data_IF_052695631717
#
_entry.id   IF_052695631717
#
_cell.length_a   1.000
_cell.length_b   1.000
_cell.length_c   1.000
_cell.angle_alpha   90.00
_cell.angle_beta   90.00
_cell.angle_gamma   90.00
#
_symmetry.space_group_name_H-M   'P 1'
#
loop_
_entity.id
_entity.type
_entity.pdbx_description
1 polymer ?
#
# COMPACT_ATOMS: atom_id res chain seq x y z
N UNK A 1 -1.04 -23.85 23.41
CA UNK A 1 -0.57 -24.46 22.26
C UNK A 1 1.01 -25.08 22.59
N UNK A 2 1.15 -25.49 22.61
CA UNK A 2 2.45 -26.28 23.63
C UNK A 2 3.17 -26.84 21.91
N UNK A 3 4.71 -26.55 21.57
CA UNK A 3 4.98 -27.25 20.80
C UNK A 3 5.96 -28.30 21.61
N UNK A 4 6.10 -29.76 21.24
CA UNK A 4 6.79 -30.71 21.76
C UNK A 4 8.66 -30.70 20.75
N UNK A 5 8.98 -30.63 21.91
CA UNK A 5 10.57 -31.12 22.01
C UNK A 5 11.18 -32.25 21.14
N UNK A 6 11.41 -32.71 19.96
CA UNK A 6 12.31 -33.55 19.57
C UNK A 6 13.61 -33.41 18.97
N UNK A 7 14.61 -33.69 19.57
CA UNK A 7 15.79 -33.46 19.13
C UNK A 7 16.26 -34.20 18.03
N UNK A 8 16.88 -33.09 16.99
CA UNK A 8 18.04 -33.68 16.41
C UNK A 8 19.87 -33.64 16.60
N UNK A 9 19.77 -34.42 17.20
CA UNK A 9 21.68 -34.51 17.38
C UNK A 9 22.69 -34.24 15.88
N UNK A 10 23.34 -33.64 16.37
CA UNK A 10 24.87 -33.76 15.10
C UNK A 10 25.10 -32.26 14.61
N UNK A 11 26.15 -31.85 15.38
CA UNK A 11 27.24 -31.16 14.44
C UNK A 11 27.50 -30.04 15.01
N UNK A 12 28.69 -29.26 15.80
CA UNK A 12 28.92 -28.35 16.43
C UNK A 12 29.22 -26.63 15.27
N UNK A 13 28.57 -26.30 15.62
CA UNK A 13 28.63 -24.33 15.29
C UNK A 13 27.84 -23.84 14.38
N UNK A 14 26.41 -24.17 15.58
CA UNK A 14 25.09 -22.84 15.06
C UNK A 14 24.42 -22.50 16.10
N UNK A 15 24.97 -21.24 17.04
CA UNK A 15 24.08 -20.67 17.78
C UNK A 15 22.54 -20.35 16.92
N UNK A 16 21.88 -21.13 17.27
CA UNK A 16 20.82 -21.42 16.97
C UNK A 16 19.60 -20.57 18.01
N UNK A 17 19.11 -19.15 18.13
CA UNK A 17 18.54 -18.35 18.54
C UNK A 17 17.25 -18.59 17.95
N UNK A 18 16.41 -18.87 17.70
CA UNK A 18 15.43 -19.54 16.70
C UNK A 18 14.62 -20.24 18.28
N UNK A 19 15.18 -20.78 19.31
CA UNK A 19 14.29 -21.23 21.15
C UNK A 19 14.67 -20.69 21.75
N UNK A 20 16.05 -19.73 21.81
CA UNK A 20 16.98 -19.56 23.41
C UNK A 20 15.78 -17.91 23.65
N UNK A 21 14.30 -18.39 24.59
CA UNK A 21 13.94 -17.11 25.29
C UNK A 21 14.51 -16.85 26.47
N UNK A 22 15.66 -17.37 26.70
CA UNK A 22 16.52 -16.95 27.60
C UNK A 22 17.40 -15.41 27.53
N UNK A 23 18.02 -15.89 26.34
CA UNK A 23 18.90 -14.67 25.62
C UNK A 23 18.37 -13.39 25.40
N UNK A 24 17.02 -13.88 24.55
CA UNK A 24 16.36 -12.33 24.51
C UNK A 24 15.79 -11.65 25.47
N UNK A 25 15.11 -12.36 26.77
CA UNK A 25 14.76 -11.82 28.09
C UNK A 25 15.95 -11.31 28.97
N UNK A 26 17.08 -12.01 28.79
CA UNK A 26 18.24 -11.56 29.62
C UNK A 26 18.93 -10.12 28.60
N UNK A 27 18.59 -10.17 27.47
CA UNK A 27 19.29 -8.89 26.67
C UNK A 27 18.07 -7.63 27.21
N UNK A 28 16.77 -8.04 27.13
CA UNK A 28 16.02 -6.75 27.60
C UNK A 28 15.95 -6.37 29.01
N UNK A 29 16.10 -7.50 29.94
CA UNK A 29 16.29 -7.24 31.30
C UNK A 29 17.24 -6.36 31.97
N UNK A 30 18.66 -6.13 31.56
CA UNK A 30 19.53 -5.70 31.34
C UNK A 30 19.69 -3.88 30.53
N UNK A 31 19.21 -3.95 29.56
CA UNK A 31 18.93 -3.00 28.70
C UNK A 31 18.38 -1.20 29.83
N UNK A 32 19.57 -0.42 29.90
CA UNK A 32 18.82 1.09 30.51
C UNK A 32 17.63 1.34 29.34
N UNK A 33 16.14 2.07 29.73
CA UNK A 33 14.99 1.91 29.32
C UNK A 33 15.26 3.66 28.40
N UNK A 34 16.82 4.19 28.10
CA UNK A 34 16.86 5.09 27.50
C UNK A 34 17.68 4.82 26.01
N UNK A 35 18.15 3.43 25.42
CA UNK A 35 18.71 2.36 24.72
C UNK A 35 17.60 1.49 24.11
N UNK A 36 15.97 1.55 24.57
CA UNK A 36 15.42 0.43 23.78
C UNK A 36 14.80 0.51 22.30
N UNK A 37 14.95 1.96 21.63
CA UNK A 37 14.75 2.07 20.53
C UNK A 37 15.67 1.42 19.74
N UNK A 38 17.23 1.71 20.23
CA UNK A 38 18.00 0.85 19.14
C UNK A 38 18.10 -0.28 19.42
N UNK A 39 17.98 -0.73 20.50
CA UNK A 39 18.13 -2.45 20.91
C UNK A 39 16.70 -2.97 19.59
N UNK A 40 15.73 -2.08 19.64
CA UNK A 40 14.51 -2.71 18.72
C UNK A 40 15.07 -2.54 16.95
N UNK A 41 15.43 -1.62 16.74
CA UNK A 41 15.89 -1.93 15.38
C UNK A 41 17.05 -3.10 15.15
N UNK A 42 18.03 -3.27 15.51
CA UNK A 42 19.11 -4.47 15.94
C UNK A 42 18.07 -6.02 15.93
N UNK A 43 17.08 -5.75 16.84
CA UNK A 43 16.31 -6.93 16.91
C UNK A 43 15.49 -7.20 15.38
N UNK A 44 15.26 -5.78 14.91
CA UNK A 44 14.13 -5.92 13.62
C UNK A 44 15.52 -6.51 12.30
N UNK A 45 16.24 -6.11 12.14
CA UNK A 45 17.30 -5.92 11.57
C UNK A 45 17.95 -7.72 11.38
N UNK A 46 18.45 -8.14 13.02
CA UNK A 46 18.69 -9.26 13.00
C UNK A 46 17.50 -10.57 12.42
N UNK A 47 15.82 -9.83 12.63
CA UNK A 47 14.94 -10.44 12.22
C UNK A 47 14.92 -10.86 10.51
N UNK A 48 15.16 -9.95 10.18
CA UNK A 48 15.15 -9.83 8.79
C UNK A 48 16.03 -10.64 8.11
N UNK A 49 17.31 -10.64 7.93
CA UNK A 49 18.19 -11.91 7.89
C UNK A 49 18.29 -13.01 8.20
N UNK A 50 17.21 -13.25 9.35
CA UNK A 50 17.22 -14.45 9.60
C UNK A 50 15.45 -14.70 8.49
N UNK A 51 14.53 -13.71 8.22
CA UNK A 51 13.42 -14.40 7.62
C UNK A 51 13.95 -14.65 6.14
N UNK A 52 14.88 -13.71 5.60
CA UNK A 52 15.33 -14.29 4.15
C UNK A 52 16.40 -15.53 3.89
N UNK A 53 16.97 -15.67 4.88
CA UNK A 53 17.35 -17.29 5.04
C UNK A 53 15.95 -18.29 5.19
N UNK A 54 15.13 -17.80 5.89
CA UNK A 54 13.73 -18.71 6.22
C UNK A 54 13.01 -18.99 4.86
N UNK A 55 13.25 -17.91 4.31
CA UNK A 55 11.80 -17.93 2.72
C UNK A 55 12.85 -18.59 1.80
N UNK A 56 14.16 -18.89 1.78
CA UNK A 56 14.97 -19.01 0.86
C UNK A 56 14.99 -20.82 1.55
N UNK A 57 14.84 -21.45 2.14
CA UNK A 57 14.73 -22.82 2.64
C UNK A 57 13.47 -23.15 2.46
N UNK A 58 12.43 -22.52 3.23
CA UNK A 58 11.37 -23.28 3.18
C UNK A 58 10.38 -22.60 2.36
N UNK A 59 10.62 -21.50 0.87
CA UNK A 59 9.64 -21.19 -0.23
C UNK A 59 8.68 -20.11 0.61
N UNK A 60 8.38 -19.82 1.35
CA UNK A 60 7.26 -18.80 2.45
C UNK A 60 8.16 -17.78 3.18
N UNK A 61 7.37 -17.00 3.57
CA UNK A 61 7.81 -15.56 4.38
C UNK A 61 7.75 -16.11 5.86
N UNK A 62 8.35 -15.98 6.40
CA UNK A 62 8.51 -15.80 7.75
C UNK A 62 7.32 -14.33 8.56
N UNK A 63 6.97 -14.90 9.62
CA UNK A 63 5.72 -14.13 9.95
C UNK A 63 6.24 -13.31 11.79
N UNK A 64 6.78 -12.28 11.61
CA UNK A 64 7.05 -11.25 13.27
C UNK A 64 5.48 -10.72 13.38
N UNK A 65 5.28 -11.17 14.92
CA UNK A 65 4.13 -10.64 15.57
C UNK A 65 4.61 -9.64 16.51
N UNK A 66 4.07 -8.18 16.43
CA UNK A 66 3.66 -7.26 17.39
C UNK A 66 2.66 -7.40 18.43
N UNK A 67 2.68 -7.75 19.35
CA UNK A 67 1.60 -7.94 20.18
C UNK A 67 1.56 -6.58 21.19
N UNK A 68 0.44 -6.54 21.75
CA UNK A 68 0.01 -4.79 22.36
C UNK A 68 -0.05 -3.77 21.90
N UNK A 69 -0.22 -3.97 20.75
CA UNK A 69 0.37 -2.51 19.82
C UNK A 69 -0.12 -0.97 20.52
N UNK A 70 -1.54 -1.29 21.15
CA UNK A 70 -1.99 0.03 22.09
C UNK A 70 -1.51 0.44 23.16
N UNK A 71 -0.33 -0.22 24.36
CA UNK A 71 0.66 0.27 24.46
C UNK A 71 1.72 1.22 24.07
N UNK A 72 2.24 0.39 23.33
CA UNK A 72 3.06 1.06 22.55
C UNK A 72 2.79 2.45 21.31
N UNK A 73 1.57 2.51 21.10
CA UNK A 73 0.78 4.04 20.56
C UNK A 73 0.68 5.04 21.76
N UNK A 74 0.10 4.42 22.39
CA UNK A 74 0.19 5.13 23.64
C UNK A 74 1.73 5.64 24.69
N UNK A 75 2.22 4.60 24.75
CA UNK A 75 3.65 5.27 25.62
C UNK A 75 4.92 5.64 24.62
N UNK A 76 5.01 5.36 23.13
CA UNK A 76 6.22 5.79 22.60
C UNK A 76 5.60 5.78 21.18
N UNK A 77 4.38 6.73 20.94
CA UNK A 77 3.95 6.88 19.18
C UNK A 77 4.94 6.72 18.11
N UNK A 78 6.64 7.48 18.37
CA UNK A 78 7.35 7.59 17.56
C UNK A 78 8.21 6.28 17.33
N UNK A 79 8.09 5.80 18.09
CA UNK A 79 9.05 4.15 17.65
C UNK A 79 7.84 2.72 17.36
N UNK A 80 6.50 3.61 17.06
CA UNK A 80 5.07 2.70 16.62
C UNK A 80 4.84 3.30 15.24
N UNK A 81 5.56 4.64 14.84
CA UNK A 81 5.71 4.90 13.82
C UNK A 81 7.04 4.51 12.89
N UNK A 82 8.13 4.15 13.54
CA UNK A 82 9.16 3.52 12.76
C UNK A 82 9.23 1.92 13.02
N UNK A 83 8.11 1.02 13.58
CA UNK A 83 8.25 -0.14 13.65
C UNK A 83 7.47 0.10 12.02
N UNK A 84 6.27 0.74 11.77
CA UNK A 84 5.64 0.68 10.21
C UNK A 84 6.52 1.08 9.29
N UNK A 85 7.33 1.38 9.47
CA UNK A 85 8.25 1.95 8.32
C UNK A 85 8.83 0.85 7.88
N UNK A 86 9.35 0.35 8.84
CA UNK A 86 9.99 -1.09 8.97
C UNK A 86 9.01 -2.40 8.02
N UNK A 87 8.16 -2.61 9.00
CA UNK A 87 7.12 -3.69 7.90
C UNK A 87 6.65 -3.32 6.95
N UNK A 88 6.79 -1.82 6.24
CA UNK A 88 6.61 -1.58 5.07
C UNK A 88 7.59 -1.84 3.85
N UNK A 89 8.81 -2.17 4.36
CA UNK A 89 9.98 -2.12 3.44
C UNK A 89 10.17 -3.45 3.68
N UNK A 90 9.72 -4.35 4.50
CA UNK A 90 9.98 -5.91 4.77
C UNK A 90 8.80 -6.45 3.82
N UNK A 91 7.60 -5.28 3.64
CA UNK A 91 6.46 -6.34 2.50
C UNK A 91 6.97 -5.69 1.04
N UNK A 92 7.33 -4.62 0.69
CA UNK A 92 8.12 -4.12 -0.46
C UNK A 92 9.31 -5.28 -1.02
N UNK A 93 9.70 -5.65 -0.27
CA UNK A 93 11.06 -6.60 0.06
C UNK A 93 10.64 -7.78 -0.02
N UNK A 94 9.44 -8.13 0.07
CA UNK A 94 9.00 -9.65 0.30
C UNK A 94 9.57 -10.06 1.31
N UNK A 95 10.24 -10.20 2.47
CA UNK A 95 11.24 -10.68 3.11
C UNK A 95 10.49 -11.51 4.49
N UNK A 96 8.97 -10.71 4.42
CA UNK A 96 8.75 -11.48 6.01
C UNK A 96 7.27 -10.44 6.11
N UNK A 97 6.42 -11.11 6.48
CA UNK A 97 5.09 -10.32 6.57
C UNK A 97 4.76 -9.66 8.55
N UNK A 98 4.80 -8.75 8.09
CA UNK A 98 4.25 -8.05 10.05
C UNK A 98 2.88 -7.93 10.38
N UNK A 99 2.58 -8.62 11.61
CA UNK A 99 1.34 -8.63 12.35
C UNK A 99 1.40 -7.72 13.67
N UNK A 100 0.57 -6.73 13.00
CA UNK A 100 0.10 -6.14 14.40
C UNK A 100 -1.03 -6.29 15.05
N UNK A 101 -0.96 -6.77 16.06
CA UNK A 101 -2.14 -7.16 16.74
C UNK A 101 -2.50 -6.10 18.08
N UNK A 102 -3.70 -5.49 18.17
CA UNK A 102 -4.22 -4.55 18.86
C UNK A 102 -5.47 -4.75 19.13
N UNK A 103 -5.47 -4.77 20.59
CA UNK A 103 -7.30 -4.45 20.53
C UNK A 103 -7.55 -3.74 20.30
N UNK A 104 -9.16 -2.48 19.74
CA UNK A 104 -9.94 -1.70 19.27
C UNK A 104 -9.06 -0.70 20.36
N UNK A 105 -8.86 0.52 19.61
CA UNK A 105 -7.84 1.67 20.42
C UNK A 105 -7.04 2.62 19.64
N UNK A 106 -5.82 3.20 20.28
CA UNK A 106 -5.72 4.18 19.82
C UNK A 106 -4.00 3.81 18.94
N UNK A 107 -3.70 2.75 18.73
CA UNK A 107 -2.89 1.91 17.81
C UNK A 107 -4.12 1.89 16.68
N UNK A 108 -4.85 1.32 16.45
CA UNK A 108 -5.81 1.26 15.29
C UNK A 108 -6.67 2.26 14.86
N UNK A 109 -6.49 3.48 15.75
CA UNK A 109 -6.86 5.22 15.23
C UNK A 109 -5.67 5.83 14.39
N UNK A 110 -4.30 5.47 14.92
CA UNK A 110 -2.65 5.81 14.62
C UNK A 110 -2.68 5.35 13.19
N UNK A 111 -3.32 3.75 12.80
CA UNK A 111 -3.39 3.21 11.79
C UNK A 111 -4.13 3.57 10.74
N UNK A 112 -5.30 4.25 11.25
CA UNK A 112 -6.50 4.67 10.50
C UNK A 112 -5.76 5.82 10.19
N UNK A 113 -5.20 6.54 10.81
CA UNK A 113 -5.15 8.42 10.56
C UNK A 113 -4.12 8.17 9.28
N UNK A 114 -2.96 7.39 9.20
CA UNK A 114 -1.93 7.09 8.14
C UNK A 114 -2.41 6.62 6.64
N UNK A 115 -3.69 5.66 7.20
CA UNK A 115 -4.39 5.03 5.82
C UNK A 115 -5.23 6.62 4.88
N UNK A 116 -5.58 7.10 5.94
CA UNK A 116 -6.50 8.51 5.85
C UNK A 116 -6.36 9.48 5.07
N UNK A 117 -4.39 9.63 5.50
CA UNK A 117 -4.02 10.46 4.74
C UNK A 117 -3.26 10.42 3.74
N UNK A 118 -3.00 8.98 3.59
CA UNK A 118 -2.80 8.54 2.27
C UNK A 118 -3.92 7.76 1.10
N UNK A 119 -4.99 7.98 1.37
CA UNK A 119 -5.91 7.80 0.61
C UNK A 119 -6.64 9.51 0.35
N UNK A 120 -6.55 10.54 1.31
CA UNK A 120 -6.76 11.87 0.77
C UNK A 120 -5.51 12.39 0.40
N UNK A 121 -4.45 12.09 0.14
CA UNK A 121 -3.62 12.81 -0.63
C UNK A 121 -4.05 12.06 -2.25
N UNK A 122 -4.39 10.40 -2.64
CA UNK A 122 -4.49 10.09 -3.70
C UNK A 122 -6.29 10.98 -4.09
N UNK A 123 -6.95 10.98 -3.22
CA UNK A 123 -8.02 11.49 -3.24
C UNK A 123 -7.96 13.19 -4.24
N UNK A 124 -6.98 13.88 -3.21
CA UNK A 124 -6.06 15.26 -3.83
C UNK A 124 -5.60 15.27 -4.98
N UNK A 125 -4.90 14.25 -5.37
CA UNK A 125 -5.06 13.69 -6.87
C UNK A 125 -5.58 13.65 -7.64
N UNK A 126 -6.74 12.79 -7.48
CA UNK A 126 -7.89 13.20 -8.96
C UNK A 126 -8.72 14.03 -8.56
N UNK A 127 -8.91 14.68 -7.22
CA UNK A 127 -9.35 16.29 -7.60
C UNK A 127 -8.88 17.12 -8.86
N UNK A 128 -7.47 17.79 -8.63
CA UNK A 128 -6.50 17.96 -8.94
C UNK A 128 -6.84 18.03 -10.64
N UNK A 129 -6.95 16.15 -10.88
CA UNK A 129 -7.02 15.94 -12.46
C UNK A 129 -8.21 16.19 -13.09
N UNK A 130 -9.25 17.04 -12.00
CA UNK A 130 -10.72 16.72 -12.62
C UNK A 130 -11.22 15.62 -12.54
N UNK A 131 -11.23 14.59 -11.99
CA UNK A 131 -11.78 13.34 -12.35
C UNK A 131 -13.19 13.22 -12.06
N UNK A 132 -13.28 14.22 -10.64
CA UNK A 132 -14.48 14.15 -10.25
C UNK A 132 -15.37 14.92 -10.30
N UNK A 133 -14.93 15.70 -11.68
CA UNK A 133 -16.10 16.70 -12.00
C UNK A 133 -17.04 16.02 -13.05
N UNK A 134 -17.81 16.60 -13.25
CA UNK A 134 -18.63 15.58 -14.67
C UNK A 134 -18.16 16.96 -15.89
N UNK A 135 -18.45 15.84 -17.43
CA UNK A 135 -18.01 16.21 -18.14
C UNK A 135 -16.92 15.50 -19.05
N UNK A 136 -16.50 15.96 -20.33
CA UNK A 136 -15.05 14.34 -20.72
C UNK A 136 -13.73 14.28 -20.02
N UNK A 137 -13.58 15.16 -19.71
CA UNK A 137 -12.28 14.70 -18.47
C UNK A 137 -12.42 13.20 -17.56
N UNK A 138 -13.82 13.63 -17.46
CA UNK A 138 -14.11 12.54 -16.50
C UNK A 138 -14.18 11.12 -17.19
N UNK A 139 -15.45 11.14 -18.35
CA UNK A 139 -14.87 10.01 -19.26
C UNK A 139 -14.11 9.86 -19.62
N UNK A 140 -13.00 10.23 -20.17
CA UNK A 140 -11.84 9.87 -20.71
C UNK A 140 -11.39 9.27 -19.43
N UNK A 141 -11.04 9.79 -18.33
CA UNK A 141 -10.20 9.39 -16.68
C UNK A 141 -10.49 7.83 -16.61
N UNK A 142 -11.93 7.70 -17.03
CA UNK A 142 -12.75 6.30 -16.82
C UNK A 142 -12.28 5.19 -17.16
N UNK A 143 -11.96 5.73 -19.02
CA UNK A 143 -11.70 4.88 -19.98
C UNK A 143 -10.51 4.73 -19.62
N UNK A 144 -9.57 5.26 -18.99
CA UNK A 144 -8.38 4.53 -18.45
C UNK A 144 -8.50 3.96 -17.52
N UNK A 145 -8.90 4.59 -16.43
CA UNK A 145 -9.21 3.85 -14.73
C UNK A 145 -9.56 2.11 -15.38
N UNK A 146 -10.79 1.85 -15.82
CA UNK A 146 -10.92 0.95 -16.08
C UNK A 146 -10.49 -0.33 -17.35
N UNK A 147 -9.49 0.26 -18.36
CA UNK A 147 -8.90 -0.56 -18.78
C UNK A 147 -7.42 -0.98 -18.14
N UNK A 148 -6.79 -0.33 -17.35
CA UNK A 148 -5.67 -0.69 -16.24
C UNK A 148 -6.20 -1.38 -15.04
N UNK A 149 -8.03 -1.13 -14.74
CA UNK A 149 -8.25 -1.73 -13.86
C UNK A 149 -7.82 -3.69 -14.35
N UNK A 150 -8.63 -3.87 -15.36
CA UNK A 150 -9.18 -5.05 -16.02
C UNK A 150 -8.19 -5.57 -16.73
N UNK A 151 -6.89 -4.52 -17.02
CA UNK A 151 -5.59 -5.53 -18.08
C UNK A 151 -4.24 -5.38 -16.93
N UNK A 152 -4.43 -4.66 -15.73
CA UNK A 152 -3.58 -4.47 -14.85
C UNK A 152 -2.11 -3.06 -15.46
N UNK A 153 -2.19 -2.93 -16.92
CA UNK A 153 -1.99 -1.84 -17.67
C UNK A 153 -2.40 -1.85 -18.66
N UNK A 154 -1.95 -0.54 -19.67
CA UNK A 154 -2.88 0.10 -20.84
C UNK A 154 -1.50 0.05 -21.79
N UNK A 155 -1.46 0.00 -23.05
CA UNK A 155 -0.33 0.82 -24.06
C UNK A 155 -0.47 2.16 -23.36
N UNK A 156 0.73 2.62 -23.87
CA UNK A 156 0.93 4.04 -24.14
C UNK A 156 0.30 5.19 -25.26
N UNK A 157 0.01 4.49 -26.09
CA UNK A 157 -0.50 4.70 -27.36
C UNK A 157 -2.01 4.55 -26.74
N UNK A 158 -2.67 3.57 -26.72
CA UNK A 158 -4.01 3.74 -25.96
C UNK A 158 -4.45 4.80 -25.08
N UNK A 159 -3.36 4.92 -23.95
CA UNK A 159 -3.82 6.14 -23.08
C UNK A 159 -3.40 7.34 -23.95
N UNK A 160 -2.98 7.89 -24.61
CA UNK A 160 -2.83 8.65 -25.44
C UNK A 160 -3.85 8.72 -26.43
N UNK A 161 -4.49 8.33 -27.11
CA UNK A 161 -5.51 8.13 -27.71
C UNK A 161 -7.15 8.37 -27.24
N UNK A 162 -6.97 7.73 -25.84
CA UNK A 162 -8.32 8.32 -24.55
C UNK A 162 -7.98 9.90 -24.28
N UNK A 163 -6.61 10.00 -23.78
CA UNK A 163 -6.30 11.57 -23.49
C UNK A 163 -7.16 12.56 -24.81
N UNK A 164 -6.69 12.27 -25.97
CA UNK A 164 -6.89 12.91 -27.23
C UNK A 164 -6.31 14.39 -27.37
N UNK A 165 -5.24 14.70 -26.50
CA UNK A 165 -4.56 15.45 -26.55
C UNK A 165 -3.19 15.29 -25.96
N UNK A 166 -1.74 15.81 -26.12
CA UNK A 166 -0.54 15.82 -25.57
C UNK A 166 -0.49 16.53 -24.11
N UNK A 167 -1.47 17.61 -24.46
CA UNK A 167 -1.97 18.74 -23.20
C UNK A 167 -2.36 17.81 -22.26
N UNK A 168 -3.26 17.16 -22.27
CA UNK A 168 -4.27 16.13 -21.63
C UNK A 168 -3.50 15.15 -20.98
N UNK A 169 -2.57 14.05 -21.80
CA UNK A 169 -1.32 13.10 -21.51
C UNK A 169 -1.16 13.81 -20.32
N UNK A 170 -0.20 14.83 -20.64
CA UNK A 170 1.06 15.71 -19.84
C UNK A 170 0.12 16.05 -18.34
N UNK A 171 -1.05 16.47 -18.42
CA UNK A 171 -1.54 16.77 -17.43
C UNK A 171 -1.90 15.98 -16.66
N UNK A 172 -2.45 14.32 -16.97
CA UNK A 172 -2.91 13.40 -16.33
C UNK A 172 -1.62 12.57 -15.81
N UNK A 173 -0.52 12.55 -16.33
CA UNK A 173 1.05 12.15 -15.98
C UNK A 173 1.31 12.80 -14.54
N UNK A 174 1.11 14.27 -14.77
CA UNK A 174 1.60 15.19 -13.91
C UNK A 174 0.75 15.00 -12.85
N UNK A 175 -0.15 14.28 -12.63
CA UNK A 175 -1.14 14.43 -11.81
C UNK A 175 -0.71 14.01 -10.63
N UNK A 176 0.28 12.85 -10.65
CA UNK A 176 0.78 11.18 -9.65
C UNK A 176 -0.07 11.02 -9.62
N UNK A 177 -1.07 10.39 -10.68
CA UNK A 177 -2.31 8.99 -10.59
C UNK A 177 -1.65 8.03 -11.35
N UNK A 178 -1.03 8.41 -12.13
CA UNK A 178 -0.65 7.01 -13.46
C UNK A 178 1.14 7.22 -13.53
N UNK A 179 1.68 6.31 -13.46
CA UNK A 179 3.15 5.71 -14.08
C UNK A 179 3.29 5.55 -15.13
N UNK A 180 4.19 5.76 -15.65
CA UNK A 180 5.16 4.94 -17.13
C UNK A 180 5.72 4.03 -16.67
N UNK A 181 6.15 2.87 -17.16
CA UNK A 181 6.91 1.60 -17.12
C UNK A 181 7.59 1.82 -18.91
N UNK A 182 8.50 2.48 -18.97
CA UNK A 182 9.17 2.80 -19.75
C UNK A 182 10.33 1.62 -20.66
N UNK A 183 10.73 0.87 -19.95
CA UNK A 183 10.84 -0.81 -20.54
C UNK A 183 10.04 -1.63 -21.71
N UNK A 184 8.15 -0.67 -21.32
CA UNK A 184 7.66 -1.66 -21.79
C UNK A 184 6.25 -0.79 -22.77
N UNK A 185 6.72 0.22 -23.01
CA UNK A 185 5.48 1.03 -22.94
C UNK A 185 4.58 1.40 -22.56
N UNK A 186 4.06 1.18 -21.04
CA UNK A 186 2.96 0.95 -20.59
C UNK A 186 2.75 1.39 -19.78
N UNK A 187 1.15 2.26 -19.12
CA UNK A 187 1.24 3.06 -18.18
C UNK A 187 0.46 2.42 -17.11
N UNK A 188 0.24 2.79 -15.95
CA UNK A 188 -0.08 1.69 -14.88
C UNK A 188 -0.47 2.93 -13.19
N UNK A 189 -1.04 2.52 -12.70
CA UNK A 189 -1.25 3.87 -11.57
C UNK A 189 -0.28 3.81 -10.61
N UNK A 190 0.30 4.74 -10.66
CA UNK A 190 1.28 5.23 -9.68
C UNK A 190 2.13 4.56 -7.94
N UNK A 191 0.72 4.45 -8.17
CA UNK A 191 0.64 3.55 -6.36
C UNK A 191 -0.52 2.82 -5.85
N UNK A 192 -0.30 1.80 -4.80
CA UNK A 192 -1.39 0.72 -4.82
C UNK A 192 -2.27 2.05 -4.06
N UNK A 193 -2.53 3.19 -2.88
CA UNK A 193 -3.53 3.95 -2.87
C UNK A 193 -4.26 4.68 -4.04
N UNK A 194 -3.39 5.11 -4.89
CA UNK A 194 -4.44 5.60 -5.74
C UNK A 194 -4.99 4.47 -6.78
N UNK A 195 -4.48 2.79 -7.08
CA UNK A 195 -5.21 1.94 -7.28
C UNK A 195 -6.62 2.16 -6.57
N UNK A 196 -6.20 2.26 -5.25
CA UNK A 196 -7.50 1.62 -4.56
C UNK A 196 -8.74 2.76 -4.46
N UNK A 197 -8.25 4.14 -4.32
CA UNK A 197 -9.07 5.54 -5.01
C UNK A 197 -9.65 4.93 -6.15
N UNK A 198 -8.86 4.69 -7.28
CA UNK A 198 -9.59 4.93 -8.71
C UNK A 198 -10.65 3.11 -8.43
N UNK A 199 -10.89 2.08 -7.52
CA UNK A 199 -11.62 1.22 -7.67
C UNK A 199 -13.33 1.53 -6.80
N UNK A 200 -12.34 2.80 -6.20
CA UNK A 200 -14.02 3.61 -4.94
C UNK A 200 -14.90 4.15 -6.76
N UNK A 201 -13.85 4.94 -7.50
CA UNK A 201 -14.66 5.93 -8.04
C UNK A 201 -15.50 5.31 -9.26
N UNK A 202 -14.38 3.93 -9.86
CA UNK A 202 -15.49 3.23 -10.89
C UNK A 202 -16.36 2.42 -10.33
N UNK A 203 -16.67 2.40 -9.10
CA UNK A 203 -17.61 1.35 -8.26
C UNK A 203 -18.98 2.55 -8.30
N UNK A 204 -18.58 4.00 -7.65
CA UNK A 204 -19.36 4.39 -7.79
C UNK A 204 -19.79 5.02 -9.01
N UNK A 205 -19.55 5.48 -10.59
CA UNK A 205 -19.75 5.69 -11.62
C UNK A 205 -20.90 4.54 -11.79
N UNK A 206 -20.27 3.26 -11.93
CA UNK A 206 -21.28 2.44 -11.92
C UNK A 206 -22.55 2.08 -11.61
N UNK A 207 -22.50 2.61 -10.48
CA UNK A 207 -23.18 2.35 -9.29
C UNK A 207 -24.54 3.98 -10.20
N UNK A 208 -23.93 4.91 -10.26
CA UNK A 208 -24.51 6.16 -11.75
C UNK A 208 -25.48 5.95 -12.57
N UNK A 209 -24.94 4.65 -13.31
CA UNK A 209 -25.17 4.31 -14.52
C UNK A 209 -26.63 3.71 -14.29
N UNK A 210 -26.49 2.87 -12.89
CA UNK A 210 -27.74 1.74 -13.09
C UNK A 210 -29.09 3.05 -12.41
N UNK A 211 -28.90 4.20 -12.34
CA UNK A 211 -30.06 5.17 -11.69
C UNK A 211 -31.01 5.73 -12.62
N UNK A 212 -30.33 5.13 -14.01
CA UNK A 212 -31.47 5.24 -15.35
C UNK A 212 -31.54 6.45 -15.98
N UNK A 213 -30.97 7.56 -15.78
CA UNK A 213 -31.07 9.07 -15.89
C UNK A 213 -30.13 9.12 -17.45
N UNK A 214 -30.13 8.10 -18.25
CA UNK A 214 -29.00 8.73 -19.63
C UNK A 214 -29.65 9.77 -20.55
N UNK A 215 -30.46 10.89 -20.27
CA UNK A 215 -31.54 11.24 -21.54
C UNK A 215 -30.54 12.66 -20.94
N UNK A 216 -29.93 13.05 -19.87
CA UNK A 216 -29.31 14.76 -19.84
C UNK A 216 -28.09 14.72 -20.66
N UNK A 217 -27.54 13.86 -20.86
CA UNK A 217 -25.95 14.09 -21.16
C UNK A 217 -26.30 14.50 -23.30
N UNK A 218 -27.25 13.65 -23.36
CA UNK A 218 -27.29 13.76 -25.12
C UNK A 218 -28.17 15.05 -25.78
N UNK A 219 -28.44 15.80 -24.98
CA UNK A 219 -28.35 17.35 -25.27
C UNK A 219 -27.66 17.97 -24.77
N UNK A 220 -26.48 17.91 -23.97
CA UNK A 220 -25.28 19.03 -24.20
C UNK A 220 -24.62 18.84 -25.32
N UNK A 221 -24.57 17.95 -26.36
CA UNK A 221 -23.39 17.53 -27.62
C UNK A 221 -24.50 17.89 -28.21
N UNK A 222 -25.79 18.03 -28.46
CA UNK A 222 -26.20 18.56 -29.70
C UNK A 222 -26.71 19.81 -30.14
N UNK A 223 -26.64 20.98 -28.54
CA UNK A 223 -26.71 21.90 -28.43
C UNK A 223 -25.79 23.05 -29.07
N UNK A 224 -24.92 22.50 -29.71
CA UNK A 224 -23.55 23.45 -30.55
C UNK A 224 -23.62 23.38 -32.03
N UNK A 225 -24.68 23.07 -32.56
CA UNK A 225 -25.03 23.08 -34.38
C UNK A 225 -25.46 24.16 -34.49
N UNK A 226 -26.37 25.06 -34.25
CA UNK A 226 -27.14 26.26 -34.28
C UNK A 226 -26.83 27.36 -33.85
N UNK A 227 -25.88 28.12 -34.22
CA UNK A 227 -25.91 29.30 -33.53
C UNK A 227 -24.77 30.34 -34.56
N UNK A 228 -25.03 29.85 -35.81
CA UNK A 228 -24.70 31.02 -36.53
C UNK A 228 -25.80 31.35 -38.21
#
# INVERSE_FOLDING_TARGET
MVWDDQSLSGEEGSYNWISDRASSRRLIQKCPLTKIPELLYKVFEDFYDQAARFKRRNGRCAVFIIDNVNRLAAENPKLLAGLQDHAKDATDSKKFIVVFVTSEGLATQQMLDIETSVLQAANSAFKKARFLEPGEPRTKAFKIISGILKNGKIHSKDFFYIAGTYEQETRLLSCNIFATVPESERITFQSKPIEIVARKLLAEMESWEWSGVPWLWKRAEQGNLHGC
#
